data_IF_096772480573
#
_entry.id   IF_096772480573
#
_cell.length_a   1.000
_cell.length_b   1.000
_cell.length_c   1.000
_cell.angle_alpha   90.00
_cell.angle_beta   90.00
_cell.angle_gamma   90.00
#
_symmetry.space_group_name_H-M   'P 1'
#
loop_
_entity.id
_entity.type
_entity.pdbx_description
1 polymer ?
#
# COMPACT_ATOMS: atom_id res chain seq x y z
N UNK A 1 -14.63 10.29 -7.95
CA UNK A 1 -13.93 9.02 -6.85
C UNK A 1 -15.17 8.39 -6.24
N UNK A 2 -14.86 6.82 -6.23
CA UNK A 2 -15.62 5.76 -6.01
C UNK A 2 -15.01 5.20 -5.37
N UNK A 3 -16.09 5.08 -4.05
CA UNK A 3 -15.27 3.84 -2.96
C UNK A 3 -16.09 2.23 -3.19
N UNK A 4 -14.90 1.69 -3.28
CA UNK A 4 -15.79 0.19 -3.75
C UNK A 4 -15.44 -0.94 -2.44
N UNK A 5 -16.04 -1.78 -2.51
CA UNK A 5 -15.38 -2.88 -1.54
C UNK A 5 -14.38 -3.75 -2.42
N UNK A 6 -13.22 -4.16 -2.05
CA UNK A 6 -12.04 -5.56 -2.68
C UNK A 6 -11.43 -5.85 -1.67
N UNK A 7 -11.23 -6.76 -2.38
CA UNK A 7 -9.96 -7.79 -1.94
C UNK A 7 -8.26 -7.18 -2.33
N UNK A 8 -7.53 -7.70 -1.98
CA UNK A 8 -6.31 -7.81 -2.08
C UNK A 8 -5.13 -9.41 -1.93
N UNK A 9 -4.87 -10.05 -2.71
CA UNK A 9 -4.19 -11.27 -2.55
C UNK A 9 -2.87 -11.13 -3.50
N UNK A 10 -1.77 -11.36 -2.51
CA UNK A 10 -0.35 -11.52 -3.43
C UNK A 10 0.29 -12.18 -2.34
N UNK A 11 1.35 -12.91 -3.30
CA UNK A 11 2.14 -13.94 -2.51
C UNK A 11 3.54 -13.58 -3.02
N UNK A 12 4.57 -14.46 -2.19
CA UNK A 12 6.05 -14.06 -2.14
C UNK A 12 6.32 -12.46 -2.39
N UNK A 13 6.48 -12.12 -1.56
CA UNK A 13 6.82 -10.20 -1.35
C UNK A 13 8.37 -9.89 -0.98
N UNK A 14 8.78 -9.47 -1.56
CA UNK A 14 9.91 -8.77 -0.93
C UNK A 14 9.82 -7.30 -0.52
N UNK A 15 9.97 -6.75 0.67
CA UNK A 15 9.76 -5.97 1.36
C UNK A 15 10.88 -4.78 1.93
N UNK A 16 10.79 -3.29 2.29
CA UNK A 16 11.26 -3.08 2.93
C UNK A 16 10.83 -2.11 3.86
N UNK A 17 11.34 -1.93 5.21
CA UNK A 17 10.03 -0.22 5.96
C UNK A 17 11.35 1.10 6.16
N UNK A 18 10.63 2.14 5.51
CA UNK A 18 11.64 2.74 5.74
C UNK A 18 10.68 4.03 6.37
N UNK A 19 11.15 4.97 7.12
CA UNK A 19 10.52 6.43 7.29
C UNK A 19 10.96 7.76 5.92
N UNK A 20 10.08 7.94 5.42
CA UNK A 20 10.32 8.40 4.30
C UNK A 20 9.64 10.14 4.35
N UNK A 21 10.25 10.87 3.83
CA UNK A 21 9.48 12.04 3.89
C UNK A 21 8.28 12.02 2.39
N UNK A 22 7.14 12.51 3.12
CA UNK A 22 5.84 12.20 1.89
C UNK A 22 5.80 12.75 0.62
N UNK A 23 6.26 13.64 0.15
CA UNK A 23 6.98 13.93 -1.05
C UNK A 23 7.91 13.16 -1.90
N UNK A 24 8.49 12.41 -1.16
CA UNK A 24 9.65 11.37 -1.56
C UNK A 24 9.28 9.85 -1.64
N UNK A 25 7.75 9.80 -1.32
CA UNK A 25 7.08 8.24 -1.77
C UNK A 25 7.98 7.52 -2.70
N UNK A 26 8.10 8.15 -3.37
CA UNK A 26 8.16 6.91 -5.05
C UNK A 26 9.49 6.38 -4.98
N UNK A 27 10.32 7.26 -4.41
CA UNK A 27 12.07 7.05 -4.99
C UNK A 27 12.42 5.84 -4.01
N UNK A 28 11.58 5.34 -2.75
CA UNK A 28 12.21 3.62 -2.71
C UNK A 28 11.69 2.72 -2.97
N UNK A 29 10.16 3.18 -4.05
CA UNK A 29 9.75 2.32 -4.63
C UNK A 29 10.39 1.99 -5.78
N UNK A 30 10.94 2.83 -6.43
CA UNK A 30 11.81 2.71 -7.25
C UNK A 30 12.99 1.89 -7.01
N UNK A 31 13.70 2.11 -6.16
CA UNK A 31 14.81 1.69 -5.91
C UNK A 31 14.49 -0.27 -5.44
N UNK A 32 13.91 -0.48 -4.70
CA UNK A 32 13.39 -1.85 -4.32
C UNK A 32 13.35 -2.23 -5.58
N UNK A 33 12.52 -2.13 -6.76
CA UNK A 33 11.97 -2.33 -7.73
C UNK A 33 13.57 -3.09 -8.73
N UNK A 34 14.22 -2.13 -8.62
CA UNK A 34 15.51 -1.93 -9.37
C UNK A 34 16.21 -2.98 -8.52
N UNK A 35 16.50 -2.71 -7.35
CA UNK A 35 17.31 -3.75 -6.46
C UNK A 35 17.12 -5.48 -6.90
N UNK A 36 15.38 -5.59 -6.67
CA UNK A 36 15.09 -6.72 -7.22
C UNK A 36 15.74 -7.19 -8.61
N UNK A 37 15.34 -6.42 -9.61
CA UNK A 37 15.60 -7.07 -10.81
C UNK A 37 17.08 -7.50 -10.98
N UNK A 38 17.85 -6.13 -10.33
CA UNK A 38 19.26 -6.82 -10.19
C UNK A 38 20.18 -7.78 -10.01
N UNK A 39 19.37 -7.96 -9.13
CA UNK A 39 19.47 -9.66 -8.43
C UNK A 39 19.24 -10.66 -9.37
N UNK A 40 18.67 -10.32 -10.12
CA UNK A 40 18.04 -11.90 -10.89
C UNK A 40 16.61 -12.50 -10.74
N UNK A 41 16.03 -11.28 -10.11
CA UNK A 41 14.28 -12.22 -9.62
C UNK A 41 13.87 -11.52 -10.14
N UNK A 42 12.49 -12.20 -10.82
CA UNK A 42 11.44 -11.72 -11.50
C UNK A 42 10.49 -11.25 -10.79
N UNK A 43 10.52 -9.92 -10.78
CA UNK A 43 9.24 -8.96 -10.51
C UNK A 43 7.84 -9.24 -11.37
N UNK A 44 6.96 -10.00 -10.48
CA UNK A 44 5.86 -10.23 -10.99
C UNK A 44 4.62 -9.09 -10.96
N UNK A 45 4.81 -8.18 -9.97
CA UNK A 45 3.41 -7.52 -10.04
C UNK A 45 3.94 -6.40 -10.09
N UNK A 46 3.04 -5.10 -9.79
CA UNK A 46 3.23 -3.94 -9.30
C UNK A 46 4.14 -3.72 -7.55
N UNK A 47 4.72 -2.81 -7.68
CA UNK A 47 5.34 -2.08 -6.57
C UNK A 47 4.09 -2.09 -5.46
N UNK A 48 3.34 -2.32 -4.58
CA UNK A 48 2.79 -1.85 -3.84
C UNK A 48 3.13 -1.29 -2.03
N UNK A 49 2.95 -0.15 -1.43
CA UNK A 49 3.19 0.29 -0.21
C UNK A 49 2.38 0.40 0.79
N UNK A 50 2.57 -0.09 2.46
CA UNK A 50 2.10 0.41 3.20
C UNK A 50 2.47 1.55 3.79
N UNK A 51 1.25 2.78 4.13
CA UNK A 51 1.57 3.63 4.54
C UNK A 51 0.85 4.09 6.10
N UNK A 52 1.44 4.53 6.67
CA UNK A 52 1.23 4.44 8.55
C UNK A 52 1.97 5.97 8.78
N UNK A 53 1.16 7.23 9.24
CA UNK A 53 1.62 8.43 9.57
C UNK A 53 1.99 8.48 10.65
N UNK A 54 2.95 9.42 11.13
CA UNK A 54 3.80 9.83 12.21
C UNK A 54 2.78 10.58 12.64
N UNK A 55 2.84 10.52 14.14
CA UNK A 55 2.39 11.38 15.07
C UNK A 55 3.10 12.45 15.22
N UNK A 56 4.33 12.72 15.16
CA UNK A 56 5.19 13.92 15.41
C UNK A 56 5.95 14.15 14.53
N UNK A 57 5.93 13.54 13.14
CA UNK A 57 6.43 14.22 12.21
C UNK A 57 5.51 14.25 11.12
N UNK A 58 4.50 15.43 10.86
CA UNK A 58 3.34 15.28 9.93
C UNK A 58 3.95 15.47 8.49
N UNK A 59 5.23 15.60 7.99
CA UNK A 59 6.06 15.39 6.50
C UNK A 59 6.32 14.30 6.30
N UNK A 60 6.45 13.02 7.53
CA UNK A 60 7.17 12.00 6.86
C UNK A 60 6.18 10.98 7.27
N UNK A 61 6.31 10.12 7.23
CA UNK A 61 5.31 8.94 7.07
C UNK A 61 6.46 7.30 6.98
N UNK A 62 6.05 6.00 7.69
CA UNK A 62 6.54 4.71 7.68
C UNK A 62 5.82 4.11 7.07
N UNK A 63 6.88 3.88 5.79
CA UNK A 63 6.05 3.14 4.74
C UNK A 63 6.95 2.05 4.51
N UNK A 64 6.46 0.86 4.31
CA UNK A 64 6.52 -0.61 4.13
C UNK A 64 6.47 -0.99 2.69
N UNK A 65 7.59 -0.33 1.39
CA UNK A 65 7.11 -1.14 0.40
C UNK A 65 7.20 -2.74 -0.47
N UNK A 66 6.53 -3.13 -0.73
CA UNK A 66 6.48 -4.67 -0.91
C UNK A 66 6.49 -4.67 -2.61
N UNK A 67 7.11 -5.27 -3.02
CA UNK A 67 7.28 -6.25 -4.97
C UNK A 67 6.92 -7.97 -4.75
N UNK A 68 6.10 -7.57 -5.44
CA UNK A 68 5.51 -9.30 -5.17
C UNK A 68 6.67 -9.73 -6.94
N UNK A 69 7.75 -10.98 -6.33
CA UNK A 69 8.29 -11.99 -7.37
C UNK A 69 7.49 -13.45 -7.62
N UNK A 70 8.27 -14.20 -8.16
CA UNK A 70 7.95 -15.18 -9.07
C UNK A 70 8.00 -16.80 -7.77
N UNK A 71 8.99 -16.58 -7.05
CA UNK A 71 9.34 -17.52 -6.06
C UNK A 71 9.60 -17.46 -4.75
N UNK A 72 9.45 -17.94 -3.86
CA UNK A 72 10.32 -17.71 -2.66
C UNK A 72 11.30 -17.09 -2.68
N UNK A 73 11.92 -16.69 -1.68
CA UNK A 73 13.40 -15.78 -1.75
C UNK A 73 13.95 -16.49 -0.51
N UNK A 74 15.03 -16.72 -0.25
CA UNK A 74 15.98 -16.62 0.99
C UNK A 74 17.00 -14.88 0.97
N UNK A 75 16.74 -14.33 2.05
CA UNK A 75 17.64 -13.41 2.25
C UNK A 75 18.44 -13.69 3.48
N UNK A 76 19.78 -13.19 2.86
CA UNK A 76 20.85 -13.30 4.16
C UNK A 76 20.30 -12.31 5.23
N UNK A 77 20.89 -12.99 6.47
CA UNK A 77 20.62 -12.63 8.04
C UNK A 77 20.73 -10.75 8.11
N UNK A 78 21.94 -10.85 6.97
CA UNK A 78 21.82 -9.14 7.54
C UNK A 78 21.27 -8.02 6.72
N UNK A 79 20.11 -8.89 6.14
CA UNK A 79 19.69 -7.91 4.89
C UNK A 79 19.02 -6.68 5.29
N UNK A 80 18.62 -5.64 4.99
CA UNK A 80 17.39 -4.55 4.92
C UNK A 80 15.93 -5.32 4.75
N UNK A 81 16.34 -5.92 3.42
CA UNK A 81 14.80 -6.58 2.96
C UNK A 81 14.47 -7.65 3.90
N UNK A 82 13.02 -7.72 4.25
CA UNK A 82 12.55 -8.74 4.50
C UNK A 82 11.14 -9.91 3.31
N UNK A 83 10.98 -10.89 3.38
CA UNK A 83 10.47 -11.74 2.69
C UNK A 83 9.47 -12.43 3.29
N UNK A 84 8.53 -12.00 2.70
CA UNK A 84 6.74 -12.02 3.31
C UNK A 84 6.50 -13.36 2.62
N UNK A 85 5.94 -14.45 3.10
CA UNK A 85 5.13 -15.68 1.98
C UNK A 85 3.77 -14.93 1.28
N UNK A 86 3.20 -14.14 1.71
CA UNK A 86 1.85 -13.28 1.52
C UNK A 86 1.17 -12.25 2.29
N UNK A 87 0.50 -11.36 1.20
CA UNK A 87 -0.76 -9.99 1.75
C UNK A 87 -1.44 -10.70 1.34
N UNK A 88 -2.57 -11.09 1.88
CA UNK A 88 -3.75 -11.12 2.02
C UNK A 88 -5.14 -9.95 2.84
N UNK A 89 -5.58 -9.42 2.09
CA UNK A 89 -6.75 -8.50 2.36
C UNK A 89 -7.92 -8.49 2.17
N UNK A 90 -8.50 -9.57 3.10
CA UNK A 90 -10.21 -9.97 3.15
C UNK A 90 -11.04 -9.31 2.21
N UNK A 91 -11.20 -8.03 3.03
CA UNK A 91 -12.21 -7.08 2.54
C UNK A 91 -11.45 -5.07 3.05
N UNK A 92 -11.12 -4.58 2.29
CA UNK A 92 -10.96 -3.70 2.07
C UNK A 92 -12.25 -2.08 1.56
N UNK A 93 -12.04 -1.00 1.89
CA UNK A 93 -12.50 0.05 1.29
C UNK A 93 -10.92 0.26 0.21
N UNK A 94 -11.95 0.71 -1.23
CA UNK A 94 -10.66 0.55 -2.20
C UNK A 94 -11.44 2.30 -2.67
N UNK A 95 -10.13 2.78 -3.35
CA UNK A 95 -10.22 4.26 -3.92
C UNK A 95 -9.42 4.09 -5.01
N UNK A 96 -9.39 4.38 -6.35
CA UNK A 96 -8.23 4.84 -7.15
C UNK A 96 -8.50 5.84 -7.46
N UNK A 97 -6.34 6.46 -6.86
CA UNK A 97 -6.20 7.89 -7.24
C UNK A 97 -5.33 8.15 -8.79
N UNK A 98 -6.06 8.82 -8.65
CA UNK A 98 -4.79 9.96 -9.99
C UNK A 98 -4.50 10.99 -9.89
N UNK A 99 -3.30 11.78 -10.59
CA UNK A 99 -3.28 12.81 -10.74
C UNK A 99 -3.70 13.87 -11.35
N UNK A 100 -5.38 13.73 -11.62
CA UNK A 100 -6.57 14.88 -11.68
C UNK A 100 -7.37 14.91 -10.57
N UNK A 101 -7.43 14.03 -9.65
CA UNK A 101 -7.66 13.88 -8.52
C UNK A 101 -7.48 14.91 -7.43
N UNK A 102 -6.69 15.48 -7.01
CA UNK A 102 -5.90 16.16 -6.00
C UNK A 102 -5.27 15.82 -5.48
N UNK A 103 -5.71 16.38 -3.87
CA UNK A 103 -4.84 16.06 -3.22
C UNK A 103 -5.03 14.11 -2.16
N UNK A 104 -3.87 13.10 -2.24
CA UNK A 104 -4.47 12.32 -1.80
C UNK A 104 -4.63 12.11 -0.73
N UNK A 105 -4.36 13.22 0.29
CA UNK A 105 -4.92 13.22 2.12
C UNK A 105 -6.91 13.73 1.67
N UNK A 106 -7.08 13.54 0.59
CA UNK A 106 -8.88 14.07 0.80
C UNK A 106 -9.46 12.53 -0.12
N UNK A 107 -8.62 11.61 -0.20
CA UNK A 107 -9.37 10.52 -0.63
C UNK A 107 -9.05 9.71 0.52
N UNK A 108 -8.09 9.69 1.71
CA UNK A 108 -7.99 9.24 3.01
C UNK A 108 -9.28 9.86 3.69
N UNK A 109 -9.57 10.91 3.69
CA UNK A 109 -10.52 11.84 4.20
C UNK A 109 -11.64 10.77 3.47
N UNK A 110 -12.29 11.07 2.77
CA UNK A 110 -13.24 9.78 2.04
C UNK A 110 -13.36 8.70 2.18
N UNK A 111 -12.58 8.04 2.50
CA UNK A 111 -12.38 6.92 2.92
C UNK A 111 -13.18 6.77 4.49
N UNK A 112 -12.36 7.50 5.34
CA UNK A 112 -13.17 7.38 6.34
C UNK A 112 -14.12 8.09 6.55
N UNK A 113 -14.68 9.23 5.58
CA UNK A 113 -15.81 9.32 5.97
C UNK A 113 -16.89 7.97 5.91
N UNK A 114 -16.92 7.83 4.64
CA UNK A 114 -17.91 6.29 4.13
C UNK A 114 -17.01 5.47 5.27
N UNK A 115 -16.33 5.15 6.17
CA UNK A 115 -16.31 4.06 6.72
C UNK A 115 -17.21 4.35 7.98
N UNK A 116 -17.47 5.72 8.56
CA UNK A 116 -17.84 6.17 9.80
C UNK A 116 -19.38 6.02 9.44
N UNK A 117 -19.80 6.57 8.32
CA UNK A 117 -20.99 6.82 8.12
C UNK A 117 -22.08 5.14 7.88
N UNK A 118 -21.00 4.25 7.78
CA UNK A 118 -21.28 2.59 7.48
C UNK A 118 -21.13 1.99 8.59
N UNK A 119 -20.38 2.40 9.70
CA UNK A 119 -19.87 1.89 11.30
C UNK A 119 -18.98 0.73 11.08
N UNK A 120 -18.05 1.61 9.88
CA UNK A 120 -16.89 0.13 9.68
C UNK A 120 -15.67 0.61 10.15
N UNK A 121 -15.20 -0.13 11.00
CA UNK A 121 -13.89 -0.06 11.61
C UNK A 121 -12.31 -0.38 10.87
N UNK A 122 -11.78 0.39 10.32
CA UNK A 122 -10.58 0.00 9.65
C UNK A 122 -9.34 0.19 10.42
N UNK A 123 -8.50 -0.17 9.57
CA UNK A 123 -7.04 -0.64 10.43
C UNK A 123 -6.31 1.02 10.14
N UNK A 124 -5.59 1.21 11.23
CA UNK A 124 -4.62 2.46 11.15
C UNK A 124 -3.59 2.38 10.03
N UNK A 125 -3.53 1.94 8.86
CA UNK A 125 -2.82 2.04 7.40
C UNK A 125 -3.90 1.73 6.71
N UNK A 126 -3.04 2.53 5.16
CA UNK A 126 -3.42 2.25 4.05
C UNK A 126 -2.08 1.59 3.01
N UNK A 127 -3.00 0.58 2.50
CA UNK A 127 -2.04 0.37 1.48
C UNK A 127 -1.98 0.77 -0.27
N UNK A 128 -1.48 0.67 -1.09
CA UNK A 128 -1.06 1.73 -1.98
C UNK A 128 -0.37 0.63 -3.27
N UNK A 129 -1.08 -0.01 -4.05
CA UNK A 129 -0.69 -1.02 -5.39
C UNK A 129 -0.27 0.43 -6.38
N UNK A 130 0.98 0.28 -6.79
CA UNK A 130 1.14 1.47 -7.51
C UNK A 130 0.96 0.95 -9.22
N UNK A 131 0.24 1.37 -9.76
CA UNK A 131 0.11 1.30 -11.13
C UNK A 131 0.55 2.18 -12.53
N UNK A 132 1.24 1.52 -13.25
CA UNK A 132 2.05 2.45 -14.82
C UNK A 132 0.87 2.81 -15.52
N UNK A 133 0.34 3.99 -15.97
CA UNK A 133 -0.57 3.96 -17.34
C UNK A 133 -0.36 5.14 -17.72
N UNK A 134 0.35 4.88 -19.40
CA UNK A 134 0.66 5.19 -20.11
C UNK A 134 1.70 6.81 -19.51
N UNK A 135 2.53 5.90 -18.34
CA UNK A 135 3.84 7.06 -17.97
C UNK A 135 3.46 7.68 -16.53
N UNK A 136 2.23 7.43 -16.58
CA UNK A 136 1.72 8.75 -15.38
C UNK A 136 1.74 7.15 -14.27
N UNK A 137 1.67 7.41 -13.13
CA UNK A 137 1.15 6.72 -11.83
C UNK A 137 0.15 6.92 -10.96
N UNK A 138 -0.30 5.84 -11.47
CA UNK A 138 -1.95 6.04 -10.53
C UNK A 138 -1.57 4.79 -9.69
N UNK A 139 -2.75 4.64 -8.36
CA UNK A 139 -2.74 4.49 -7.09
C UNK A 139 -3.92 3.90 -6.77
N UNK A 140 -3.69 2.59 -6.51
CA UNK A 140 -5.07 1.64 -6.22
C UNK A 140 -4.95 2.11 -4.52
N UNK A 141 -5.83 2.52 -3.96
CA UNK A 141 -5.45 2.95 -2.04
C UNK A 141 -7.03 1.48 -1.31
N UNK A 142 -5.79 1.15 -0.60
CA UNK A 142 -7.13 -0.46 -0.31
C UNK A 142 -6.58 0.62 1.69
N UNK A 143 -8.34 0.45 2.27
CA UNK A 143 -8.12 0.26 3.53
C UNK A 143 -8.99 -0.86 3.93
N UNK A 144 -8.16 -1.74 4.88
CA UNK A 144 -8.61 -2.41 4.98
C UNK A 144 -9.64 -2.90 6.63
N UNK A 145 -10.60 -3.62 6.03
CA UNK A 145 -11.90 -3.43 6.83
C UNK A 145 -11.51 -4.68 8.69
N UNK A 146 -11.44 -3.82 9.79
CA UNK A 146 -10.64 -4.58 10.76
C UNK A 146 -12.51 -5.68 11.04
N UNK A 147 -13.41 -4.44 11.05
CA UNK A 147 -15.13 -4.88 11.85
C UNK A 147 -15.99 -3.98 11.06
N UNK A 148 -17.43 -4.83 10.84
CA UNK A 148 -18.04 -4.13 10.37
C UNK A 148 -19.35 -3.91 11.82
N UNK A 149 -19.47 -2.68 12.29
CA UNK A 149 -20.70 -2.75 13.41
C UNK A 149 -21.59 -2.58 12.73
N UNK A 150 -22.32 -3.69 14.06
CA UNK A 150 -24.17 -3.63 13.55
C UNK A 150 -24.81 -2.52 13.48
N UNK A 151 -25.70 -3.01 12.43
CA UNK A 151 -26.67 -1.46 12.59
C UNK A 151 -28.32 -1.91 13.28
N UNK A 152 -27.69 -0.63 14.55
CA UNK A 152 -28.52 -0.66 15.43
C UNK A 152 -30.02 -0.46 14.94
N UNK A 153 -31.08 -1.33 15.09
CA UNK A 153 -32.40 -1.67 14.34
C UNK A 153 -33.26 -0.29 16.03
#
# INVERSE_FOLDING_TARGET
MKVQYKALSLLNLISITQVVKKEDWLLPAIALRNQVIRNGIYAVGPVLFKYKPLENEPAYGEYTYCVPVNERVELGGDSAYEYIDGLIIEDALSVRFTDEDGDIEDVYNLILEVANQNHIKLDSSFYHVCLDVYGDTWLDIYAPIIEVGETVK
#
